data_IF_398103393138
#
_entry.id   IF_398103393138
#
_cell.length_a   1.000
_cell.length_b   1.000
_cell.length_c   1.000
_cell.angle_alpha   90.00
_cell.angle_beta   90.00
_cell.angle_gamma   90.00
#
_symmetry.space_group_name_H-M   'P 1'
#
loop_
_entity.id
_entity.type
_entity.pdbx_description
1 polymer ?
#
# COMPACT_ATOMS: atom_id res chain seq x y z
N UNK A 1 -12.26 8.20 -3.09
CA UNK A 1 -12.60 6.35 -2.43
C UNK A 1 -11.66 5.91 -3.37
N UNK A 2 -10.83 4.68 -2.76
CA UNK A 2 -10.16 3.66 -3.36
C UNK A 2 -10.83 3.31 -4.65
N UNK A 3 -10.61 3.08 -6.18
CA UNK A 3 -11.00 2.66 -6.83
C UNK A 3 -10.43 0.93 -6.64
N UNK A 4 -11.45 0.39 -6.76
CA UNK A 4 -11.03 -1.05 -6.85
C UNK A 4 -10.26 -1.80 -8.07
N UNK A 5 -9.20 -2.45 -8.06
CA UNK A 5 -7.90 -2.31 -9.30
C UNK A 5 -9.03 -3.40 -10.42
N UNK A 6 -8.50 -3.14 -11.66
CA UNK A 6 -8.92 -4.11 -12.56
C UNK A 6 -8.53 -5.15 -12.08
N UNK A 7 -8.99 -6.55 -12.74
CA UNK A 7 -8.76 -7.59 -12.87
C UNK A 7 -8.61 -8.46 -13.51
N UNK A 8 -7.52 -9.02 -14.22
CA UNK A 8 -7.66 -10.18 -15.30
C UNK A 8 -9.30 -11.27 -15.20
N UNK A 9 -9.19 -12.14 -16.22
CA UNK A 9 -10.05 -13.18 -16.41
C UNK A 9 -10.14 -14.50 -15.03
N UNK A 10 -9.30 -14.32 -14.61
CA UNK A 10 -8.28 -15.37 -13.03
C UNK A 10 -8.77 -14.50 -12.03
N UNK A 11 -9.24 -13.24 -11.83
CA UNK A 11 -9.72 -12.81 -10.52
C UNK A 11 -8.35 -11.80 -10.61
N UNK A 12 -6.85 -12.02 -11.15
CA UNK A 12 -5.59 -11.32 -9.96
C UNK A 12 -6.03 -9.86 -10.71
N UNK A 13 -5.52 -9.61 -9.91
CA UNK A 13 -5.18 -7.92 -10.28
C UNK A 13 -4.41 -7.71 -10.92
N UNK A 14 -4.89 -6.47 -12.35
CA UNK A 14 -3.93 -6.13 -13.42
C UNK A 14 -2.95 -4.93 -12.51
N UNK A 15 -1.32 -5.61 -12.66
CA UNK A 15 -0.31 -4.63 -12.41
C UNK A 15 -0.49 -3.27 -12.58
N UNK A 16 0.29 -2.23 -12.20
CA UNK A 16 0.56 -0.76 -12.99
C UNK A 16 2.20 -1.32 -13.72
N UNK A 17 2.34 -0.53 -14.06
CA UNK A 17 3.96 -0.70 -15.22
C UNK A 17 4.93 0.09 -13.73
N UNK A 18 5.93 -0.94 -13.89
CA UNK A 18 6.62 -1.03 -12.87
C UNK A 18 6.69 -1.90 -11.47
N UNK A 19 5.02 -1.95 -11.18
CA UNK A 19 4.39 -3.03 -10.32
C UNK A 19 4.76 -4.80 -10.38
N UNK A 20 5.38 -5.17 -9.20
CA UNK A 20 5.60 -6.71 -9.49
C UNK A 20 4.82 -7.33 -8.53
N UNK A 21 4.24 -8.21 -8.56
CA UNK A 21 3.30 -9.37 -7.32
C UNK A 21 4.83 -9.85 -6.88
N UNK A 22 4.93 -10.05 -5.80
CA UNK A 22 5.65 -10.47 -4.89
C UNK A 22 5.42 -11.79 -4.15
N UNK A 23 4.25 -11.85 -3.45
CA UNK A 23 3.25 -12.87 -3.01
C UNK A 23 1.83 -12.88 -3.06
N UNK A 24 1.55 -14.49 -3.09
CA UNK A 24 0.13 -14.03 -3.35
C UNK A 24 0.00 -15.28 -2.53
N UNK A 25 -1.46 -15.62 -1.92
CA UNK A 25 -1.57 -16.35 -0.67
C UNK A 25 -2.98 -16.38 -0.37
N UNK A 26 -3.87 -17.47 -0.26
CA UNK A 26 -5.44 -17.40 0.41
C UNK A 26 -5.03 -17.52 1.95
N UNK A 27 -6.15 -16.77 2.55
CA UNK A 27 -6.37 -16.99 4.01
C UNK A 27 -5.23 -16.03 4.93
N UNK A 28 -5.36 -15.07 3.98
CA UNK A 28 -4.97 -13.48 4.50
C UNK A 28 -6.11 -12.78 4.83
N UNK A 29 -6.09 -12.05 5.97
CA UNK A 29 -7.36 -10.98 5.95
C UNK A 29 -6.73 -9.92 6.94
N UNK A 30 -7.17 -9.17 5.82
CA UNK A 30 -6.96 -7.38 5.65
C UNK A 30 -7.85 -6.50 6.96
N UNK A 31 -7.54 -6.18 8.10
CA UNK A 31 -8.90 -4.71 8.57
C UNK A 31 -8.27 -3.69 8.52
N UNK A 32 -8.90 -2.43 8.29
CA UNK A 32 -8.44 -1.45 8.44
C UNK A 32 -9.80 -0.64 9.25
N UNK A 33 -9.82 0.24 10.36
CA UNK A 33 -11.16 0.87 10.62
C UNK A 33 -11.60 2.42 9.77
N UNK A 34 -10.88 2.62 8.98
CA UNK A 34 -10.73 3.63 7.75
C UNK A 34 -9.80 4.09 6.89
N UNK A 35 -10.18 3.96 5.44
CA UNK A 35 -9.59 4.32 4.69
C UNK A 35 -9.80 5.57 3.89
N UNK A 36 -8.47 6.38 4.56
CA UNK A 36 -8.60 8.03 3.40
C UNK A 36 -6.97 8.21 2.77
N UNK A 37 -7.58 8.74 1.49
CA UNK A 37 -6.14 8.78 0.57
C UNK A 37 -5.18 7.98 0.62
N UNK A 38 -3.69 8.51 0.35
CA UNK A 38 -2.37 7.77 -0.17
C UNK A 38 -1.91 7.53 1.36
N UNK A 39 -1.24 6.48 1.68
CA UNK A 39 -1.12 6.03 3.07
C UNK A 39 0.36 5.85 3.86
N UNK A 40 0.64 6.17 4.67
CA UNK A 40 2.06 5.75 5.33
C UNK A 40 2.26 4.86 6.38
N UNK A 41 2.15 3.83 6.24
CA UNK A 41 2.43 2.49 7.27
C UNK A 41 3.83 2.63 8.16
N UNK A 42 3.35 2.62 9.61
CA UNK A 42 4.46 2.73 10.76
C UNK A 42 4.01 2.02 11.75
N UNK A 43 4.97 1.66 12.57
CA UNK A 43 5.02 0.84 13.64
C UNK A 43 4.36 -0.80 14.07
N UNK A 44 4.73 -1.62 12.21
CA UNK A 44 3.99 -2.34 11.75
C UNK A 44 5.14 -3.18 13.28
N UNK A 45 4.47 -4.45 13.55
CA UNK A 45 4.68 -5.65 14.90
C UNK A 45 4.10 -6.83 14.34
N UNK A 46 4.45 -7.54 14.53
CA UNK A 46 4.31 -8.93 14.10
C UNK A 46 3.93 -9.79 15.63
N UNK A 47 2.21 -10.17 16.14
CA UNK A 47 1.93 -10.31 17.12
C UNK A 47 1.54 -12.14 16.75
N UNK A 48 2.07 -13.20 17.63
CA UNK A 48 1.55 -14.19 17.70
C UNK A 48 0.74 -14.47 19.11
N UNK A 49 -0.26 -14.44 19.17
CA UNK A 49 -1.69 -15.15 19.74
C UNK A 49 -1.19 -17.12 19.78
N UNK A 50 -1.84 -17.40 20.74
CA UNK A 50 -1.91 -18.75 21.04
C UNK A 50 -2.88 -19.60 20.15
N UNK A 51 -2.70 -20.17 19.49
CA UNK A 51 -3.59 -21.16 18.56
C UNK A 51 -3.25 -20.07 17.09
N UNK A 52 -2.12 -20.29 16.76
CA UNK A 52 -1.94 -19.80 15.20
C UNK A 52 -2.79 -18.63 14.47
N UNK A 53 -3.49 -17.93 14.79
CA UNK A 53 -4.12 -16.76 14.81
C UNK A 53 -2.91 -15.15 14.56
N UNK A 54 -1.87 -15.35 13.49
CA UNK A 54 -1.10 -14.61 13.83
C UNK A 54 -1.35 -12.90 13.19
N UNK A 55 -0.82 -12.36 13.39
CA UNK A 55 -1.20 -11.50 12.91
C UNK A 55 0.10 -10.10 12.85
N UNK A 56 0.24 -9.64 12.05
CA UNK A 56 0.80 -8.07 11.72
C UNK A 56 0.03 -6.96 11.89
N UNK A 57 0.30 -5.99 13.11
CA UNK A 57 -0.69 -4.80 13.64
C UNK A 57 0.13 -3.44 13.27
N UNK A 58 -0.41 -2.40 12.46
CA UNK A 58 0.60 -1.09 13.04
C UNK A 58 -0.74 -0.17 12.65
N UNK A 59 0.05 1.21 12.19
CA UNK A 59 -0.71 2.41 11.90
C UNK A 59 0.00 2.93 10.49
N UNK A 60 -1.67 3.60 10.18
CA UNK A 60 -1.47 4.03 8.97
C UNK A 60 -1.66 5.45 9.03
N UNK A 61 -0.61 6.92 8.57
CA UNK A 61 -0.90 7.88 8.74
C UNK A 61 -1.24 8.43 6.94
N UNK A 62 -2.43 9.43 7.12
CA UNK A 62 -2.73 9.86 5.58
C UNK A 62 -1.59 10.65 5.31
N UNK A 63 -0.99 10.27 3.86
CA UNK A 63 0.10 11.17 3.04
C UNK A 63 -0.61 13.00 2.98
N UNK A 64 -0.25 13.18 3.86
CA UNK A 64 -0.58 15.05 3.66
C UNK A 64 -0.35 15.99 2.46
N UNK A 65 -1.37 15.13 1.92
CA UNK A 65 -2.31 16.12 0.57
C UNK A 65 -3.22 16.87 1.19
N UNK A 66 -2.61 17.88 2.27
CA UNK A 66 -3.93 18.40 2.98
C UNK A 66 -4.09 19.82 1.81
N UNK A 67 -5.14 19.97 1.57
CA UNK A 67 -5.68 21.12 0.34
C UNK A 67 -5.24 22.35 1.56
N UNK A 68 -4.93 23.60 0.81
CA UNK A 68 -4.41 24.53 1.61
C UNK A 68 -5.88 24.95 1.89
N UNK A 69 -5.85 24.98 3.20
CA UNK A 69 -7.05 25.53 4.18
C UNK A 69 -7.93 24.75 4.70
N UNK A 70 -7.36 23.57 4.89
CA UNK A 70 -8.10 21.82 5.57
C UNK A 70 -7.36 21.81 6.93
N UNK A 71 -8.41 21.55 7.99
CA UNK A 71 -7.46 21.38 9.32
C UNK A 71 -7.19 19.30 9.57
N UNK A 72 -5.46 19.78 9.67
CA UNK A 72 -4.81 17.91 9.68
C UNK A 72 -5.77 17.52 10.32
N UNK A 73 -6.60 17.79 11.69
CA UNK A 73 -7.29 17.34 12.99
C UNK A 73 -8.03 16.27 11.80
N UNK A 74 -9.02 16.73 10.54
CA UNK A 74 -9.98 15.61 10.26
C UNK A 74 -9.19 14.24 9.56
N UNK A 75 -7.80 14.37 9.35
CA UNK A 75 -7.18 12.86 9.20
C UNK A 75 -6.79 12.34 10.65
N UNK A 76 -7.23 11.30 10.98
CA UNK A 76 -6.86 10.86 12.11
C UNK A 76 -5.88 9.47 11.79
N UNK A 77 -4.81 9.40 12.63
CA UNK A 77 -4.07 7.93 12.16
C UNK A 77 -5.00 7.00 12.15
N UNK A 78 -4.67 5.90 11.87
CA UNK A 78 -5.65 4.76 11.64
C UNK A 78 -4.86 3.69 12.28
N UNK A 79 -5.47 2.39 12.85
CA UNK A 79 -4.56 0.99 12.86
C UNK A 79 -5.52 0.17 11.90
N UNK A 80 -3.92 -0.79 11.71
CA UNK A 80 -4.37 -2.08 10.57
C UNK A 80 -4.21 -3.05 11.36
N UNK A 81 -4.56 -4.64 11.17
CA UNK A 81 -4.03 -5.61 11.30
C UNK A 81 -4.40 -6.32 9.84
N UNK A 82 -3.36 -7.70 9.68
CA UNK A 82 -3.36 -8.59 8.49
C UNK A 82 -3.46 -9.76 9.63
N UNK A 83 -4.48 -10.29 9.35
CA UNK A 83 -4.62 -11.86 9.85
C UNK A 83 -4.39 -12.94 9.07
N UNK A 84 -3.27 -13.78 9.84
CA UNK A 84 -2.97 -15.00 9.58
C UNK A 84 -3.83 -16.29 9.55
N UNK A 85 -5.14 -16.46 9.01
CA UNK A 85 -5.51 -17.70 9.38
C UNK A 85 -5.00 -19.02 8.91
N UNK A 86 -4.60 -18.87 7.84
CA UNK A 86 -4.21 -20.41 7.63
C UNK A 86 -2.62 -20.49 7.43
N UNK A 87 -1.81 -19.96 8.56
CA UNK A 87 -0.11 -19.95 8.57
C UNK A 87 0.35 -19.10 7.30
N UNK A 88 1.66 -19.86 7.49
CA UNK A 88 2.49 -18.58 5.96
C UNK A 88 3.35 -17.24 6.59
N UNK A 89 2.77 -17.31 7.62
CA UNK A 89 2.93 -15.77 8.62
C UNK A 89 5.13 -15.58 8.74
N UNK A 90 5.24 -16.59 8.42
CA UNK A 90 7.25 -17.53 8.28
C UNK A 90 7.79 -17.05 7.09
N UNK A 91 6.59 -17.00 6.03
CA UNK A 91 6.87 -16.32 4.39
C UNK A 91 7.12 -14.90 4.28
N UNK A 92 5.75 -14.63 4.53
CA UNK A 92 4.95 -13.10 4.40
C UNK A 92 5.72 -12.26 5.28
N UNK A 93 5.75 -12.43 6.61
CA UNK A 93 6.31 -11.69 7.91
C UNK A 93 7.80 -10.86 7.03
N UNK A 94 8.81 -11.79 7.02
CA UNK A 94 10.32 -11.03 7.14
C UNK A 94 9.97 -10.53 5.11
N UNK A 95 9.21 -10.93 4.03
CA UNK A 95 9.02 -10.24 2.88
C UNK A 95 8.39 -8.73 3.35
N UNK A 96 7.79 -9.05 3.56
CA UNK A 96 6.63 -7.63 4.50
C UNK A 96 7.51 -6.56 5.19
N UNK A 97 8.06 -7.10 6.26
CA UNK A 97 9.07 -5.96 6.97
C UNK A 97 10.03 -5.31 6.05
N UNK A 98 11.30 -6.50 4.95
CA UNK A 98 12.05 -6.34 4.77
C UNK A 98 11.35 -5.11 3.29
N UNK A 99 10.39 -5.42 2.59
CA UNK A 99 9.96 -4.26 1.21
C UNK A 99 9.60 -3.37 2.07
N UNK A 100 8.94 -2.98 3.17
CA UNK A 100 8.79 -1.61 3.83
C UNK A 100 9.81 -1.06 4.04
N UNK A 101 11.16 -1.88 4.85
CA UNK A 101 12.14 -0.93 5.03
C UNK A 101 12.92 -0.65 4.61
N UNK A 102 12.87 -1.53 2.87
CA UNK A 102 13.59 -1.20 1.09
C UNK A 102 12.92 0.38 0.98
N UNK A 103 11.94 0.47 0.94
CA UNK A 103 11.03 1.57 0.48
C UNK A 103 10.76 3.06 1.04
N UNK A 104 11.14 2.56 2.87
CA UNK A 104 11.10 3.59 3.46
C UNK A 104 12.87 4.13 3.14
N UNK A 105 14.22 3.34 3.01
CA UNK A 105 15.38 3.86 3.13
C UNK A 105 15.05 4.45 1.10
N UNK A 106 14.76 3.66 0.01
CA UNK A 106 14.82 4.54 -0.92
C UNK A 106 13.81 5.78 -1.13
N UNK A 107 13.11 5.97 0.39
CA UNK A 107 12.37 7.27 0.20
C UNK A 107 12.85 8.46 0.49
N UNK A 108 13.76 8.08 1.77
CA UNK A 108 14.73 9.04 2.39
C UNK A 108 16.07 9.57 1.50
N UNK A 109 16.29 8.38 0.91
CA UNK A 109 17.42 8.27 -0.16
C UNK A 109 17.06 9.45 -1.07
N UNK A 110 15.91 9.66 -1.98
CA UNK A 110 15.09 10.20 -2.41
C UNK A 110 14.58 11.79 -2.58
N UNK A 111 14.25 11.51 -1.12
CA UNK A 111 13.79 13.23 -0.17
C UNK A 111 15.54 14.05 -0.24
N UNK A 112 16.49 12.97 0.16
CA UNK A 112 17.80 14.08 0.11
C UNK A 112 18.68 14.33 -1.05
N UNK A 113 18.08 14.25 -2.46
CA UNK A 113 18.43 14.97 -3.35
C UNK A 113 17.78 15.79 -3.65
N UNK A 114 18.24 17.08 -4.04
CA UNK A 114 17.79 18.47 -4.41
C UNK A 114 16.76 18.42 -6.15
N UNK A 115 15.90 18.76 -5.71
CA UNK A 115 14.88 18.61 -6.98
C UNK A 115 14.76 18.53 -8.24
N UNK A 116 16.50 19.16 -8.63
CA UNK A 116 16.91 19.03 -10.15
C UNK A 116 16.95 18.07 -11.08
N UNK A 117 17.12 16.95 -10.77
CA UNK A 117 17.44 15.37 -11.73
C UNK A 117 16.42 14.17 -11.31
N UNK A 118 14.88 14.40 -10.14
CA UNK A 118 14.45 13.56 -9.97
C UNK A 118 13.22 13.19 -11.34
N UNK A 119 13.54 12.05 -11.58
CA UNK A 119 12.26 11.54 -12.55
C UNK A 119 10.77 12.13 -12.48
N UNK A 120 10.24 12.50 -13.05
CA UNK A 120 8.48 12.74 -12.75
C UNK A 120 8.02 11.63 -11.42
N UNK A 121 7.45 12.32 -10.59
CA UNK A 121 7.02 11.68 -9.48
C UNK A 121 5.50 11.61 -10.28
N UNK A 122 5.04 10.18 -10.56
CA UNK A 122 4.12 9.75 -11.00
C UNK A 122 3.10 10.06 -10.03
N UNK A 123 2.40 10.52 -9.70
CA UNK A 123 0.97 10.43 -8.74
C UNK A 123 0.72 9.18 -9.21
N UNK A 124 0.11 8.82 -8.15
CA UNK A 124 -0.18 6.92 -8.07
C UNK A 124 -1.61 7.75 -8.53
N UNK A 125 -2.09 8.37 -8.31
CA UNK A 125 -3.88 8.41 -8.85
C UNK A 125 -3.30 8.66 -10.44
N UNK A 126 -2.51 8.62 -10.79
CA UNK A 126 -2.34 9.45 -12.77
C UNK A 126 -1.88 7.66 -13.15
N UNK A 127 -1.39 7.26 -12.55
CA UNK A 127 -0.77 5.55 -12.64
C UNK A 127 -2.20 4.88 -12.99
N UNK A 128 -3.01 5.03 -11.73
CA UNK A 128 -4.39 4.58 -12.01
C UNK A 128 -5.21 4.32 -13.09
N UNK A 129 -4.62 5.34 -13.67
CA UNK A 129 -5.27 5.34 -15.59
C UNK A 129 -5.23 4.25 -16.27
N UNK A 130 -4.89 2.89 -16.15
CA UNK A 130 -4.97 2.55 -17.44
C UNK A 130 -4.67 2.29 -19.04
N UNK A 131 -3.93 2.00 -19.66
CA UNK A 131 -4.19 2.50 -21.00
C UNK A 131 -4.94 2.21 -21.58
N UNK A 132 -5.78 0.86 -21.23
CA UNK A 132 -7.08 0.53 -22.01
C UNK A 132 -7.98 1.97 -21.91
N UNK A 133 -8.50 2.78 -21.05
CA UNK A 133 -9.01 3.97 -21.16
C UNK A 133 -8.99 5.16 -22.60
N UNK A 134 -7.71 4.71 -22.59
CA UNK A 134 -7.14 5.27 -24.36
C UNK A 134 -8.10 5.08 -25.59
N UNK A 135 -7.45 3.55 -25.40
CA UNK A 135 -7.86 3.21 -26.36
C UNK A 135 -9.66 3.02 -26.64
N UNK A 136 -10.16 2.78 -25.75
CA UNK A 136 -11.82 3.27 -25.65
C UNK A 136 -12.49 4.43 -26.22
N UNK A 137 -11.73 5.70 -25.97
CA UNK A 137 -11.43 6.69 -26.43
C UNK A 137 -11.49 7.51 -28.14
N UNK A 138 -10.89 6.32 -29.02
CA UNK A 138 -10.41 6.32 -29.48
C UNK A 138 -11.01 5.51 -30.80
N UNK A 139 -12.01 4.86 -30.56
CA UNK A 139 -12.89 4.08 -31.27
C UNK A 139 -14.15 4.27 -31.46
#
# INVERSE_FOLDING_TARGET
MALNPQLFANGMPVPFVGEMFVLARDGVEFEIDKIVGSLFVRGEKFNQPIFHCNNISGFVEPVSVVPEGEHRALYSTHSFKILFKEGGCGTFVPLFLNLIATVRQYNQHAAAYPAHEAAPRMDPLQAAQTPVDEMMRHA
#
